data_IF_340851990980
#
_entry.id   IF_340851990980
#
_cell.length_a   1.000
_cell.length_b   1.000
_cell.length_c   1.000
_cell.angle_alpha   90.00
_cell.angle_beta   90.00
_cell.angle_gamma   90.00
#
_symmetry.space_group_name_H-M   'P 1'
#
loop_
_entity.id
_entity.type
_entity.pdbx_description
1 polymer ?
#
# COMPACT_ATOMS: atom_id res chain seq x y z
N UNK A 1 19.48 -37.78 6.54
CA UNK A 1 18.46 -37.85 5.33
C UNK A 1 18.82 -36.16 4.72
N UNK A 2 19.73 -36.00 3.75
CA UNK A 2 20.24 -34.67 2.91
C UNK A 2 18.69 -34.37 2.60
N UNK A 3 18.05 -33.58 3.06
CA UNK A 3 16.73 -32.89 2.03
C UNK A 3 16.93 -32.58 0.85
N UNK A 4 15.90 -32.60 0.03
CA UNK A 4 16.14 -32.24 -1.48
C UNK A 4 14.93 -31.51 -1.24
N UNK A 5 14.70 -30.51 -0.85
CA UNK A 5 13.82 -29.12 -0.22
C UNK A 5 13.81 -28.70 -1.69
N UNK A 6 13.07 -29.62 -2.59
CA UNK A 6 11.83 -29.09 -3.73
C UNK A 6 11.21 -27.63 -3.33
N UNK A 7 11.81 -26.71 -3.01
CA UNK A 7 10.84 -25.89 -2.52
C UNK A 7 9.94 -25.50 -3.38
N UNK A 8 8.60 -25.42 -2.70
CA UNK A 8 7.37 -25.60 -3.80
C UNK A 8 7.70 -24.14 -4.12
N UNK A 9 7.00 -23.98 -5.21
CA UNK A 9 6.92 -23.03 -6.04
C UNK A 9 6.16 -22.30 -5.70
N UNK A 10 4.89 -22.15 -4.97
CA UNK A 10 3.83 -21.47 -4.29
C UNK A 10 4.16 -21.18 -2.80
N UNK A 11 5.74 -21.43 -2.10
CA UNK A 11 6.30 -20.85 -0.78
C UNK A 11 5.76 -19.70 -0.41
N UNK A 12 6.17 -18.53 -2.09
CA UNK A 12 6.01 -17.05 -1.74
C UNK A 12 5.04 -16.58 -2.55
N UNK A 13 4.38 -14.95 -1.99
CA UNK A 13 3.81 -14.20 -2.48
C UNK A 13 4.56 -13.37 -4.20
N UNK A 14 3.62 -13.95 -5.41
CA UNK A 14 4.28 -13.36 -6.32
C UNK A 14 4.51 -11.76 -6.55
N UNK A 15 5.67 -11.23 -6.95
CA UNK A 15 5.75 -9.72 -6.87
C UNK A 15 4.00 -9.11 -7.57
N UNK A 16 3.62 -9.66 -8.81
CA UNK A 16 2.03 -8.68 -9.00
C UNK A 16 0.66 -9.46 -8.45
N UNK A 17 1.12 -10.30 -7.39
CA UNK A 17 -0.12 -10.81 -6.49
C UNK A 17 -0.59 -11.93 -7.64
N UNK A 18 -0.15 -12.24 -8.61
CA UNK A 18 -0.66 -13.72 -9.07
C UNK A 18 -0.48 -14.72 -8.39
N UNK A 19 -0.99 -15.94 -8.83
CA UNK A 19 -1.00 -17.31 -8.49
C UNK A 19 -1.12 -17.68 -6.50
N UNK A 20 -2.39 -16.57 -5.93
CA UNK A 20 -2.86 -16.64 -5.10
C UNK A 20 -3.51 -17.67 -4.66
N UNK A 21 -4.50 -17.77 -5.81
CA UNK A 21 -5.50 -18.58 -5.47
C UNK A 21 -5.09 -20.12 -6.87
N UNK A 22 -4.27 -20.84 -7.04
CA UNK A 22 -4.21 -21.65 -8.07
C UNK A 22 -5.15 -22.42 -8.61
N UNK A 23 -5.78 -22.83 -7.71
CA UNK A 23 -7.18 -23.73 -8.35
C UNK A 23 -8.02 -23.24 -8.87
N UNK A 24 -8.01 -21.70 -8.34
CA UNK A 24 -9.31 -21.54 -9.01
C UNK A 24 -8.98 -20.44 -10.49
N UNK A 25 -8.20 -19.91 -9.70
CA UNK A 25 -7.63 -18.55 -10.80
C UNK A 25 -5.99 -18.51 -10.59
N UNK A 26 -5.10 -18.04 -11.78
CA UNK A 26 -3.91 -17.53 -11.60
C UNK A 26 -3.84 -16.13 -11.45
N UNK A 27 -4.82 -15.40 -11.60
CA UNK A 27 -4.90 -14.26 -12.24
C UNK A 27 -5.15 -13.04 -11.41
N UNK A 28 -6.84 -13.64 -10.45
CA UNK A 28 -7.06 -13.13 -9.57
C UNK A 28 -6.77 -12.61 -8.36
N UNK A 29 -7.21 -11.17 -8.39
CA UNK A 29 -6.57 -10.21 -7.49
C UNK A 29 -4.89 -9.54 -7.99
N UNK A 30 -4.41 -10.45 -9.33
CA UNK A 30 -2.96 -9.53 -9.03
C UNK A 30 -3.54 -8.34 -9.91
N UNK A 31 -2.05 -7.59 -9.95
CA UNK A 31 -1.57 -5.77 -10.69
C UNK A 31 -2.10 -6.10 -12.03
N UNK A 32 -2.82 -4.93 -12.48
CA UNK A 32 -3.00 -4.70 -13.98
C UNK A 32 -4.44 -5.19 -13.78
N UNK A 33 -5.27 -5.97 -12.96
CA UNK A 33 -6.23 -6.73 -13.54
C UNK A 33 -7.56 -5.53 -13.15
N UNK A 34 -8.74 -5.69 -13.84
CA UNK A 34 -10.23 -5.03 -13.69
C UNK A 34 -10.50 -4.56 -12.32
N UNK A 35 -11.37 -3.88 -11.81
CA UNK A 35 -12.01 -3.80 -10.74
C UNK A 35 -12.75 -4.68 -11.15
N UNK A 36 -13.11 -5.34 -9.84
CA UNK A 36 -15.25 -6.10 -9.74
C UNK A 36 -15.79 -5.39 -9.39
N UNK A 37 -16.78 -5.73 -9.46
CA UNK A 37 -18.01 -4.80 -8.99
C UNK A 37 -19.11 -5.46 -7.74
N UNK A 38 -19.05 -5.34 -6.50
CA UNK A 38 -19.87 -5.40 -5.70
C UNK A 38 -21.08 -5.47 -6.14
N UNK A 39 -22.13 -4.90 -6.31
CA UNK A 39 -23.25 -4.73 -6.78
C UNK A 39 -24.10 -4.21 -7.93
N UNK A 40 -24.74 -4.65 -8.60
CA UNK A 40 -25.47 -3.98 -9.92
C UNK A 40 -25.48 -2.85 -10.53
N UNK A 41 -25.50 -2.60 -11.70
CA UNK A 41 -25.67 -0.68 -11.74
C UNK A 41 -27.60 -1.15 -11.62
N UNK A 42 -28.23 -0.43 -10.84
CA UNK A 42 -29.18 -0.06 -10.50
C UNK A 42 -30.02 1.18 -11.34
N UNK A 43 -29.44 2.09 -11.46
CA UNK A 43 -29.75 3.33 -12.33
C UNK A 43 -29.13 3.78 -13.24
N UNK A 44 -29.81 4.23 -14.75
CA UNK A 44 -28.64 4.63 -15.84
C UNK A 44 -29.25 5.50 -16.15
N UNK A 45 -28.84 6.89 -15.52
CA UNK A 45 -29.34 8.63 -15.89
C UNK A 45 -28.52 8.70 -16.91
N UNK A 46 -28.55 9.26 -17.84
CA UNK A 46 -27.83 9.96 -18.61
C UNK A 46 -26.95 10.68 -18.11
N UNK A 47 -25.42 11.26 -18.33
CA UNK A 47 -24.54 12.09 -17.90
C UNK A 47 -25.07 13.32 -17.60
N UNK A 48 -25.58 13.67 -18.68
CA UNK A 48 -26.11 15.43 -19.20
C UNK A 48 -27.28 15.50 -18.34
N UNK A 49 -27.85 14.55 -17.37
CA UNK A 49 -28.94 15.14 -16.67
C UNK A 49 -28.45 14.96 -15.02
N UNK A 50 -27.01 14.52 -14.44
CA UNK A 50 -26.39 14.92 -13.72
C UNK A 50 -25.92 15.84 -13.19
N UNK A 51 -26.03 16.52 -12.24
CA UNK A 51 -25.44 17.72 -11.31
C UNK A 51 -24.18 17.77 -11.82
N UNK A 52 -23.70 19.43 -12.40
CA UNK A 52 -22.30 19.27 -12.25
C UNK A 52 -21.53 19.35 -10.75
N UNK A 53 -20.27 18.34 -10.88
CA UNK A 53 -19.58 17.66 -9.79
C UNK A 53 -19.06 19.03 -8.75
N UNK A 54 -18.66 20.28 -10.00
CA UNK A 54 -17.85 21.28 -9.48
C UNK A 54 -19.05 21.92 -8.22
N UNK A 55 -20.23 22.08 -8.68
CA UNK A 55 -21.32 22.79 -8.04
C UNK A 55 -21.48 21.57 -7.01
N UNK A 56 -22.02 20.43 -6.93
CA UNK A 56 -21.47 20.01 -5.53
C UNK A 56 -20.73 19.54 -4.70
N UNK A 57 -19.54 20.06 -5.35
CA UNK A 57 -18.31 20.42 -4.88
C UNK A 57 -18.50 21.34 -3.79
N UNK A 58 -18.27 22.32 -4.47
CA UNK A 58 -18.78 24.21 -3.71
C UNK A 58 -19.64 23.77 -2.94
N UNK A 59 -20.65 23.25 -2.66
CA UNK A 59 -22.16 23.35 -2.17
C UNK A 59 -22.34 22.33 -0.91
N UNK A 60 -21.35 21.25 -1.43
CA UNK A 60 -21.63 19.69 -0.17
C UNK A 60 -20.49 19.28 0.39
N UNK A 61 -18.92 19.50 -0.30
CA UNK A 61 -17.59 19.12 0.24
C UNK A 61 -16.40 19.81 0.60
N UNK A 62 -16.83 21.02 -0.03
CA UNK A 62 -16.28 22.32 0.23
C UNK A 62 -15.85 22.87 1.46
N UNK A 63 -14.80 22.67 2.53
CA UNK A 63 -14.53 22.34 3.86
C UNK A 63 -14.36 24.15 4.55
N UNK A 64 -15.71 24.55 4.93
CA UNK A 64 -15.59 25.58 5.43
C UNK A 64 -14.46 26.46 6.73
N UNK A 65 -14.42 24.70 7.38
CA UNK A 65 -13.76 24.81 8.91
C UNK A 65 -13.30 23.79 8.93
N UNK A 66 -11.72 23.63 9.73
CA UNK A 66 -11.79 22.49 10.44
C UNK A 66 -12.43 22.21 11.57
N UNK A 67 -12.30 20.80 11.54
CA UNK A 67 -13.69 20.05 12.73
C UNK A 67 -12.81 18.88 13.28
N UNK A 68 -12.12 19.15 14.49
CA UNK A 68 -11.79 18.01 14.86
C UNK A 68 -12.50 16.21 15.09
N UNK A 69 -11.69 15.37 14.49
CA UNK A 69 -12.61 13.86 14.36
C UNK A 69 -13.20 13.63 16.08
N UNK A 70 -14.12 13.62 16.15
CA UNK A 70 -15.28 13.49 17.49
C UNK A 70 -14.73 12.50 18.95
N UNK A 71 -14.28 11.15 17.97
CA UNK A 71 -13.61 10.18 18.26
C UNK A 71 -12.28 10.15 18.69
N UNK A 72 -11.38 11.63 18.79
CA UNK A 72 -10.14 11.65 19.12
C UNK A 72 -8.90 11.50 17.84
N UNK A 73 -9.48 10.63 16.86
CA UNK A 73 -8.52 10.06 15.82
C UNK A 73 -7.52 11.08 15.76
N UNK A 74 -6.42 11.03 15.04
CA UNK A 74 -5.46 12.01 15.00
C UNK A 74 -4.68 11.77 13.35
N UNK A 75 -3.89 12.43 13.01
CA UNK A 75 -3.24 12.46 11.76
C UNK A 75 -2.78 11.28 11.47
N UNK A 76 -2.18 10.52 12.23
CA UNK A 76 -1.25 9.27 12.24
C UNK A 76 -2.61 8.66 11.60
N UNK A 77 -3.22 8.18 12.03
CA UNK A 77 -4.87 7.24 11.32
C UNK A 77 -4.58 7.29 10.34
N UNK A 78 -4.80 8.78 9.65
CA UNK A 78 -5.06 8.70 8.14
C UNK A 78 -3.69 8.36 7.44
N UNK A 79 -2.79 8.85 7.86
CA UNK A 79 -1.23 8.72 7.33
C UNK A 79 -0.91 7.17 7.08
N UNK A 80 -1.40 6.33 8.26
CA UNK A 80 -1.78 4.56 8.08
C UNK A 80 -2.73 4.07 7.07
N UNK A 81 -3.89 5.32 6.87
CA UNK A 81 -4.96 5.08 5.78
C UNK A 81 -4.21 5.25 4.43
N UNK A 82 -3.37 6.40 4.05
CA UNK A 82 -2.94 6.59 2.93
C UNK A 82 -2.09 4.97 2.71
N UNK A 83 -1.30 4.64 3.47
CA UNK A 83 -0.68 2.96 3.74
C UNK A 83 -1.66 1.90 3.11
N UNK A 84 -2.76 1.76 3.53
CA UNK A 84 -3.64 0.87 3.24
C UNK A 84 -4.26 0.70 1.87
N UNK A 85 -4.55 2.12 1.23
CA UNK A 85 -5.30 2.56 0.48
C UNK A 85 -4.24 2.03 -0.62
N UNK A 86 -3.32 3.20 -0.89
CA UNK A 86 -2.18 2.55 -1.61
C UNK A 86 -1.63 1.50 -2.25
N UNK A 87 -1.69 0.31 -1.25
CA UNK A 87 -1.47 -0.94 -1.51
C UNK A 87 -2.69 -1.46 -1.73
N UNK A 88 -3.71 -1.62 -1.87
CA UNK A 88 -4.86 -2.20 -2.54
C UNK A 88 -5.69 -1.71 -3.74
N UNK A 89 -5.32 -0.31 -4.07
CA UNK A 89 -5.75 0.77 -5.45
C UNK A 89 -4.76 1.67 -5.80
N UNK A 90 -4.51 1.40 -7.27
CA UNK A 90 -3.89 2.10 -8.57
C UNK A 90 -4.83 2.52 -9.38
N UNK A 91 -5.40 3.34 -9.41
CA UNK A 91 -6.06 3.36 -10.48
C UNK A 91 -5.03 3.64 -11.99
N UNK A 92 -5.78 3.09 -13.01
CA UNK A 92 -5.11 3.03 -14.16
C UNK A 92 -5.18 5.03 -15.14
N UNK A 93 -4.34 5.65 -14.99
CA UNK A 93 -4.75 6.99 -16.17
C UNK A 93 -5.10 6.90 -16.88
N UNK A 94 -5.00 5.77 -17.73
CA UNK A 94 -5.68 5.46 -19.17
C UNK A 94 -6.55 4.37 -19.35
N UNK A 95 -7.08 3.71 -18.74
CA UNK A 95 -8.23 2.84 -17.92
C UNK A 95 -8.92 2.83 -16.81
N UNK A 96 -9.81 3.59 -15.99
CA UNK A 96 -10.18 3.57 -15.00
C UNK A 96 -10.94 2.25 -14.88
N UNK A 97 -10.97 1.67 -15.43
CA UNK A 97 -11.21 -0.11 -14.77
C UNK A 97 -10.19 -0.73 -14.41
N UNK A 98 -9.24 -0.21 -14.79
CA UNK A 98 -8.00 -1.26 -13.82
C UNK A 98 -7.53 -0.41 -13.01
N UNK A 99 -7.17 -1.86 -11.91
CA UNK A 99 -6.54 -1.83 -10.93
C UNK A 99 -4.82 -2.35 -11.22
N UNK A 100 -3.64 -1.20 -11.15
CA UNK A 100 -2.63 -0.95 -11.11
C UNK A 100 -1.42 -1.78 -10.15
N UNK A 101 -2.27 -2.17 -9.00
CA UNK A 101 -1.54 -2.84 -7.93
C UNK A 101 -2.88 -4.11 -7.75
N UNK A 102 -1.75 -4.95 -7.11
CA UNK A 102 -2.62 -6.18 -6.44
C UNK A 102 -3.89 -5.85 -5.56
N UNK A 103 -4.56 -6.76 -5.49
CA UNK A 103 -5.83 -7.03 -4.91
C UNK A 103 -5.49 -7.33 -3.35
N UNK A 104 -4.18 -7.37 -2.92
CA UNK A 104 -4.10 -8.09 -1.28
C UNK A 104 -3.09 -7.00 -0.64
N UNK A 105 -3.43 -7.07 0.52
CA UNK A 105 -2.67 -6.46 1.83
C UNK A 105 -1.36 -7.53 1.74
N UNK A 106 -0.16 -7.36 0.40
CA UNK A 106 0.53 -7.68 0.44
C UNK A 106 2.14 -6.33 0.69
N UNK A 107 1.37 -5.27 1.13
CA UNK A 107 2.94 -4.34 1.32
C UNK A 107 2.99 -4.12 0.10
N UNK A 108 2.53 -3.81 -1.05
CA UNK A 108 2.87 -3.91 -2.36
C UNK A 108 3.50 -2.16 -2.47
N UNK A 109 3.05 -1.34 -1.49
CA UNK A 109 3.82 0.00 -1.76
C UNK A 109 5.16 0.20 -1.36
N UNK A 110 5.79 -0.47 -0.55
CA UNK A 110 6.87 -1.42 -0.20
C UNK A 110 7.72 -1.88 -1.34
N UNK A 111 6.98 -3.00 -1.74
CA UNK A 111 7.67 -4.19 -2.63
C UNK A 111 7.91 -4.39 -4.28
N UNK A 112 6.76 -3.18 -3.88
CA UNK A 112 6.12 -3.31 -6.12
C UNK A 112 5.25 -4.18 -6.02
N UNK A 113 4.77 -3.64 -7.59
CA UNK A 113 3.88 -4.70 -8.41
C UNK A 113 4.21 -5.36 -9.30
N UNK A 114 5.25 -5.46 -9.31
CA UNK A 114 5.90 -6.28 -10.83
C UNK A 114 7.98 -6.69 -9.94
N UNK A 115 8.09 -7.47 -10.79
CA UNK A 115 9.88 -8.11 -10.61
C UNK A 115 10.01 -7.22 -10.83
N UNK A 116 10.05 -6.14 -11.67
CA UNK A 116 11.43 -5.36 -11.87
C UNK A 116 11.07 -4.01 -10.77
N UNK A 117 9.95 -4.20 -10.11
CA UNK A 117 9.79 -2.81 -9.41
C UNK A 117 10.22 -2.97 -7.89
N UNK A 118 10.14 -5.15 -7.61
CA UNK A 118 10.51 -5.29 -6.88
C UNK A 118 12.47 -5.39 -6.34
N UNK A 119 12.65 -5.86 -7.70
CA UNK A 119 14.35 -5.65 -7.47
C UNK A 119 15.21 -4.57 -7.76
N UNK A 120 13.97 -3.16 -8.16
CA UNK A 120 14.74 -1.84 -7.76
C UNK A 120 14.97 -1.71 -6.14
N UNK A 121 14.30 -2.09 -5.25
CA UNK A 121 14.21 -1.65 -4.28
C UNK A 121 15.13 -2.69 -2.99
N UNK A 122 15.61 -4.19 -3.56
CA UNK A 122 15.94 -5.11 -2.97
C UNK A 122 17.82 -4.64 -2.99
N UNK A 123 19.02 -5.27 -2.24
CA UNK A 123 19.76 -4.77 -1.54
C UNK A 123 21.01 -6.23 -2.73
N UNK A 124 20.27 -6.88 -2.57
CA UNK A 124 20.92 -8.66 -3.24
C UNK A 124 22.37 -8.80 -2.91
N UNK A 125 22.04 -8.56 -1.50
CA UNK A 125 23.64 -8.61 -0.81
C UNK A 125 23.73 -10.07 -0.23
N UNK A 126 22.88 -11.01 -0.42
CA UNK A 126 22.88 -12.46 -0.30
C UNK A 126 21.69 -12.34 1.31
N UNK A 127 21.82 -11.30 1.87
CA UNK A 127 20.89 -11.27 3.23
C UNK A 127 19.30 -10.84 3.20
N UNK A 128 19.04 -10.88 1.97
CA UNK A 128 17.62 -10.44 1.75
C UNK A 128 16.95 -9.43 1.72
N UNK A 129 18.04 -8.14 2.11
CA UNK A 129 17.78 -6.56 2.95
C UNK A 129 16.91 -6.55 1.49
N UNK A 130 16.39 -5.37 1.82
CA UNK A 130 15.77 -3.50 1.42
C UNK A 130 17.15 -2.81 1.04
N UNK A 131 17.09 -1.85 0.16
CA UNK A 131 17.85 -0.88 0.62
C UNK A 131 17.60 -0.07 1.54
N UNK A 132 18.61 0.73 2.42
CA UNK A 132 17.98 1.13 3.06
C UNK A 132 16.94 2.50 2.97
N UNK A 133 15.90 2.52 3.85
CA UNK A 133 14.55 3.72 3.62
C UNK A 133 14.28 3.80 2.01
N UNK A 134 14.06 2.95 1.35
CA UNK A 134 13.55 2.89 0.06
C UNK A 134 12.08 2.24 0.07
N UNK A 135 11.05 2.49 -0.95
CA UNK A 135 9.40 1.89 -1.53
C UNK A 135 9.60 2.31 -2.72
N UNK A 136 8.88 1.31 -3.14
CA UNK A 136 8.56 0.85 -4.63
C UNK A 136 7.52 2.56 -5.29
N UNK A 137 6.84 2.39 -4.80
CA UNK A 137 5.35 3.37 -4.89
C UNK A 137 5.45 4.68 -4.64
N UNK A 138 6.05 5.70 -5.80
CA UNK A 138 6.44 7.12 -5.96
C UNK A 138 5.38 7.72 -5.54
N UNK A 139 3.67 7.28 -5.78
CA UNK A 139 2.23 8.27 -5.16
C UNK A 139 2.73 8.71 -3.81
N UNK A 140 3.43 7.64 -3.10
CA UNK A 140 3.55 8.35 -1.56
C UNK A 140 4.36 9.53 -1.11
N UNK A 141 5.26 9.67 -2.28
CA UNK A 141 6.05 11.30 -2.39
C UNK A 141 5.23 12.43 -2.53
N UNK A 142 3.72 12.13 -2.92
CA UNK A 142 2.84 13.35 -2.85
C UNK A 142 1.91 13.20 -2.16
N UNK A 143 2.11 12.44 -0.79
CA UNK A 143 1.31 12.32 0.09
C UNK A 143 2.33 12.87 1.34
N UNK A 144 1.17 13.41 2.26
CA UNK A 144 1.98 13.79 3.51
C UNK A 144 3.19 13.00 4.12
N UNK A 145 4.32 13.76 4.30
CA UNK A 145 5.17 13.06 4.98
C UNK A 145 5.29 12.25 6.19
N UNK A 146 4.40 11.93 7.04
CA UNK A 146 4.20 11.16 7.84
C UNK A 146 3.87 9.74 7.46
N UNK A 147 3.07 9.41 5.90
CA UNK A 147 2.96 8.37 5.02
C UNK A 147 4.12 7.70 4.77
N UNK A 148 5.05 8.73 4.27
CA UNK A 148 6.62 8.03 4.14
C UNK A 148 7.46 7.73 5.29
N UNK A 149 7.33 8.39 5.92
CA UNK A 149 7.69 7.93 7.44
C UNK A 149 7.25 6.97 7.97
N UNK A 150 5.73 6.27 7.70
CA UNK A 150 5.59 5.48 8.52
C UNK A 150 6.24 4.42 7.42
N UNK A 151 6.15 4.16 5.96
CA UNK A 151 6.39 3.81 5.25
C UNK A 151 8.21 2.99 5.53
N UNK A 152 8.66 4.09 5.94
CA UNK A 152 10.33 3.54 6.13
C UNK A 152 10.33 2.76 7.20
N UNK A 153 9.44 3.09 8.24
CA UNK A 153 9.59 1.93 9.24
C UNK A 153 9.53 0.90 8.85
N UNK A 154 8.29 0.31 7.87
CA UNK A 154 7.96 -1.00 7.92
C UNK A 154 9.45 -1.49 6.67
N UNK A 155 10.27 -0.17 5.78
CA UNK A 155 11.37 -0.70 5.36
C UNK A 155 12.30 -1.28 6.14
N UNK A 156 12.22 -0.29 7.09
CA UNK A 156 13.79 -0.62 8.62
C UNK A 156 13.49 -2.37 9.11
N UNK A 157 12.29 -2.24 9.38
CA UNK A 157 11.27 -3.65 9.71
C UNK A 157 11.89 -4.95 8.98
N UNK A 158 11.34 -4.87 7.64
CA UNK A 158 12.02 -5.71 6.52
C UNK A 158 13.58 -6.27 7.02
N UNK A 159 14.50 -4.80 6.97
CA UNK A 159 16.06 -5.15 7.38
C UNK A 159 16.04 -5.74 8.95
N UNK A 160 15.10 -5.54 9.68
CA UNK A 160 16.16 -6.41 10.79
C UNK A 160 15.24 -7.47 10.83
N UNK A 161 14.08 -7.43 10.35
CA UNK A 161 14.06 -9.26 10.27
C UNK A 161 14.40 -9.93 9.99
N UNK A 162 15.00 -10.01 8.42
CA UNK A 162 15.99 -10.34 7.77
C UNK A 162 17.30 -10.85 8.46
N UNK A 163 17.88 -9.67 9.44
CA UNK A 163 18.74 -10.15 10.21
C UNK A 163 18.88 -11.19 11.03
N UNK A 164 17.62 -10.97 11.60
CA UNK A 164 16.84 -12.00 12.35
C UNK A 164 16.60 -12.90 12.33
N UNK A 165 16.24 -13.42 10.96
CA UNK A 165 15.97 -14.75 10.23
C UNK A 165 17.42 -15.53 9.86
N UNK A 166 18.41 -14.84 9.71
CA UNK A 166 19.69 -15.04 9.32
C UNK A 166 20.55 -16.05 10.63
N UNK A 167 20.64 -14.64 11.65
CA UNK A 167 21.01 -14.68 12.85
C UNK A 167 20.49 -15.92 14.01
N UNK A 168 18.71 -15.92 13.81
CA UNK A 168 18.75 -17.28 14.70
C UNK A 168 19.11 -18.84 13.39
N UNK A 169 18.42 -18.74 12.27
CA UNK A 169 18.96 -19.81 11.13
C UNK A 169 19.41 -21.26 11.60
N UNK A 170 17.83 -21.40 12.27
CA UNK A 170 17.51 -22.96 13.28
C UNK A 170 18.30 -24.20 12.71
N UNK A 171 18.16 -24.18 11.31
CA UNK A 171 18.10 -25.17 10.43
C UNK A 171 19.57 -25.28 10.00
N UNK A 172 20.15 -24.64 10.24
CA UNK A 172 21.96 -24.10 9.61
C UNK A 172 22.73 -24.45 8.13
N UNK A 173 20.89 -23.74 7.89
CA UNK A 173 21.06 -23.84 6.13
C UNK A 173 21.70 -22.17 5.43
N UNK A 174 21.37 -21.02 6.34
CA UNK A 174 21.94 -20.08 5.66
C UNK A 174 23.90 -19.67 5.95
N UNK A 175 24.32 -19.53 5.12
CA UNK A 175 25.56 -18.86 4.78
C UNK A 175 26.45 -17.39 4.96
N UNK A 176 27.38 -17.16 5.54
CA UNK A 176 27.79 -15.68 5.44
C UNK A 176 29.20 -15.41 4.31
N UNK A 177 29.34 -16.58 3.94
CA UNK A 177 30.11 -16.61 2.70
C UNK A 177 29.77 -17.28 1.38
N UNK A 178 30.28 -17.03 0.04
CA UNK A 178 29.43 -17.62 -1.00
C UNK A 178 30.32 -17.81 -1.57
N UNK A 179 30.38 -18.93 -2.64
CA UNK A 179 30.99 -19.55 -3.70
C UNK A 179 30.72 -19.39 -4.98
N UNK A 180 29.63 -18.94 -5.11
CA UNK A 180 28.91 -17.78 -6.67
C UNK A 180 28.42 -16.86 -6.31
N UNK A 181 27.81 -16.15 -7.10
CA UNK A 181 26.90 -15.32 -7.28
C UNK A 181 25.44 -15.92 -6.97
N UNK A 182 25.63 -17.19 -7.91
CA UNK A 182 23.97 -17.70 -8.02
C UNK A 182 23.78 -18.24 -6.63
N UNK A 183 24.50 -18.61 -5.85
CA UNK A 183 24.67 -19.28 -4.25
C UNK A 183 23.88 -18.33 -3.53
N UNK A 184 24.39 -16.93 -3.97
CA UNK A 184 24.65 -15.71 -3.12
C UNK A 184 23.12 -15.07 -3.31
N UNK A 185 22.40 -14.83 -4.55
CA UNK A 185 21.50 -15.12 -4.92
C UNK A 185 19.78 -15.41 -4.43
N UNK A 186 20.67 -17.19 -4.67
CA UNK A 186 19.29 -17.80 -4.21
C UNK A 186 19.16 -17.81 -2.45
N UNK A 187 20.22 -17.66 -1.79
CA UNK A 187 20.06 -17.49 -0.38
C UNK A 187 19.60 -15.92 -0.06
N UNK A 188 19.51 -14.67 -1.06
CA UNK A 188 19.30 -13.70 -0.72
C UNK A 188 17.56 -13.62 -1.25
N UNK A 189 17.24 -14.32 -2.12
CA UNK A 189 15.55 -14.07 -2.00
C UNK A 189 14.72 -15.21 -1.65
N UNK A 190 15.93 -16.35 -1.09
CA UNK A 190 15.02 -16.95 0.20
C UNK A 190 14.27 -16.98 1.61
N UNK A 191 15.58 -14.99 1.96
CA UNK A 191 15.62 -14.40 3.03
C UNK A 191 14.56 -13.62 2.64
N UNK A 192 14.24 -12.75 1.64
CA UNK A 192 13.70 -11.68 1.37
C UNK A 192 12.36 -12.10 1.19
N UNK A 193 12.08 -13.49 0.56
CA UNK A 193 10.70 -13.89 0.39
C UNK A 193 10.16 -14.54 1.78
N UNK A 194 11.04 -14.91 2.59
CA UNK A 194 10.32 -15.23 3.94
C UNK A 194 10.14 -13.81 4.62
N UNK A 195 11.26 -12.80 4.92
CA UNK A 195 11.03 -11.57 5.41
C UNK A 195 9.87 -10.75 4.90
N UNK A 196 9.41 -10.94 3.54
CA UNK A 196 8.32 -10.09 3.09
C UNK A 196 7.12 -10.52 3.72
N UNK A 197 6.94 -11.97 3.82
CA UNK A 197 6.12 -12.82 4.37
C UNK A 197 5.32 -12.27 6.15
N UNK A 198 6.50 -12.18 6.85
CA UNK A 198 6.71 -11.75 7.73
C UNK A 198 6.01 -10.45 8.14
N UNK A 199 6.98 -8.89 7.58
CA UNK A 199 6.21 -8.24 7.49
C UNK A 199 4.97 -7.67 6.62
N UNK A 200 5.02 -8.38 5.68
CA UNK A 200 3.03 -8.36 5.24
C UNK A 200 2.32 -8.81 6.13
N UNK A 201 2.80 -9.97 7.20
CA UNK A 201 2.34 -10.27 8.10
C UNK A 201 1.72 -9.20 9.31
N UNK A 202 3.00 -8.35 9.98
CA UNK A 202 3.23 -7.72 10.41
C UNK A 202 2.23 -6.60 10.55
N UNK A 203 2.15 -5.89 9.14
CA UNK A 203 1.23 -4.91 8.21
C UNK A 203 0.12 -5.09 8.38
N UNK A 204 -0.43 -6.49 8.17
CA UNK A 204 -1.93 -7.00 8.33
C UNK A 204 -2.31 -6.89 9.77
N UNK A 205 -1.56 -7.35 10.93
CA UNK A 205 -2.13 -7.23 12.31
C UNK A 205 -2.08 -5.50 12.65
N UNK A 206 -1.28 -5.03 12.36
CA UNK A 206 -1.91 -3.18 12.41
C UNK A 206 -3.31 -3.18 12.35
N UNK A 207 -2.96 -3.04 10.93
CA UNK A 207 -4.59 -3.13 10.19
C UNK A 207 -5.46 -3.57 10.92
N UNK A 208 -5.49 -5.14 11.33
CA UNK A 208 -6.48 -5.59 11.84
C UNK A 208 -6.72 -5.82 13.18
N UNK A 209 -6.00 -5.08 13.71
CA UNK A 209 -6.37 -5.08 15.73
C UNK A 209 -6.12 -3.34 15.51
N UNK A 210 -5.42 -2.56 15.54
CA UNK A 210 -5.11 -1.18 15.36
C UNK A 210 -5.73 -0.39 14.90
N UNK A 211 -5.98 -0.24 13.05
CA UNK A 211 -6.72 0.88 12.52
C UNK A 211 -7.92 0.28 12.68
N UNK A 212 -8.72 -1.23 12.52
CA UNK A 212 -9.93 -1.54 12.59
C UNK A 212 -10.84 -1.03 13.72
N UNK A 213 -9.50 -1.44 14.90
CA UNK A 213 -10.16 -0.97 16.25
C UNK A 213 -10.77 0.29 16.53
N UNK A 214 -9.68 1.07 15.87
CA UNK A 214 -9.80 2.64 16.25
C UNK A 214 -11.14 3.20 15.11
N UNK A 215 -11.22 2.69 13.89
CA UNK A 215 -12.98 3.10 13.23
C UNK A 215 -13.87 2.29 14.08
N UNK A 216 -13.72 1.52 14.97
CA UNK A 216 -15.09 0.89 15.81
C UNK A 216 -15.49 1.53 16.87
N UNK A 217 -14.18 2.27 17.20
CA UNK A 217 -14.11 3.01 18.42
C UNK A 217 -13.87 2.10 19.43
N UNK A 218 -13.23 0.98 19.20
CA UNK A 218 -12.99 0.25 20.41
C UNK A 218 -11.52 0.90 21.61
N UNK A 219 -10.32 1.46 20.69
CA UNK A 219 -10.01 2.20 21.52
C UNK A 219 -10.51 3.27 22.56
N UNK A 220 -11.34 3.76 22.23
CA UNK A 220 -12.03 4.99 22.85
C UNK A 220 -12.63 4.12 24.09
N UNK A 221 -13.52 3.05 23.44
CA UNK A 221 -14.42 2.35 24.90
C UNK A 221 -13.95 1.22 25.39
N UNK A 222 -12.03 1.45 25.37
CA UNK A 222 -11.10 0.77 26.21
C UNK A 222 -11.48 -0.94 25.65
N UNK A 223 -11.98 -0.90 24.83
CA UNK A 223 -12.70 -2.69 24.10
C UNK A 223 -11.35 -3.23 23.66
N UNK A 224 -10.46 -4.25 24.07
CA UNK A 224 -9.90 -5.12 23.80
C UNK A 224 -9.76 -6.15 22.55
N UNK A 225 -11.41 -6.27 22.21
CA UNK A 225 -11.18 -7.31 20.92
C UNK A 225 -10.58 -6.91 19.99
N UNK A 226 -10.02 -7.71 19.15
CA UNK A 226 -9.66 -7.16 17.67
C UNK A 226 -10.04 -8.11 16.90
N UNK A 227 -9.84 -8.04 15.86
CA UNK A 227 -10.34 -8.91 14.26
C UNK A 227 -9.34 -10.00 14.13
N UNK A 228 -9.66 -11.14 14.57
CA UNK A 228 -8.79 -12.13 13.84
C UNK A 228 -8.62 -12.98 12.89
N UNK A 229 -7.98 -12.59 11.98
CA UNK A 229 -7.84 -12.99 10.59
C UNK A 229 -7.69 -14.77 9.82
N UNK A 230 -7.52 -15.62 11.70
CA UNK A 230 -6.79 -16.55 11.46
C UNK A 230 -8.24 -17.46 11.87
N UNK A 231 -9.01 -16.91 12.72
CA UNK A 231 -10.05 -17.15 13.04
C UNK A 231 -11.10 -17.67 11.91
N UNK A 232 -11.91 -18.57 11.96
CA UNK A 232 -12.98 -18.58 11.13
C UNK A 232 -14.31 -18.01 11.70
N UNK A 233 -14.96 -17.30 10.57
CA UNK A 233 -16.16 -16.28 10.91
C UNK A 233 -17.51 -17.22 10.49
N UNK A 234 -18.50 -17.44 11.42
CA UNK A 234 -19.68 -17.64 11.19
C UNK A 234 -20.41 -16.75 10.18
N UNK A 235 -21.23 -16.95 9.33
CA UNK A 235 -21.77 -16.59 7.97
C UNK A 235 -23.35 -16.29 8.66
N UNK A 236 -24.49 -15.75 8.33
CA UNK A 236 -25.91 -15.39 8.86
C UNK A 236 -26.98 -16.81 8.56
N UNK A 237 -25.86 -17.99 7.97
CA UNK A 237 -26.87 -19.00 7.95
C UNK A 237 -25.56 -20.54 8.50
N UNK A 238 -24.94 -19.91 9.56
CA UNK A 238 -24.30 -21.35 10.38
C UNK A 238 -23.13 -21.92 9.32
N UNK A 239 -23.06 -21.59 7.91
CA UNK A 239 -22.00 -21.33 7.13
C UNK A 239 -20.52 -20.97 7.33
N UNK A 240 -19.52 -21.78 7.28
CA UNK A 240 -18.15 -20.79 8.02
C UNK A 240 -17.77 -20.24 6.34
N UNK A 241 -17.17 -19.03 6.80
CA UNK A 241 -16.46 -17.97 5.72
C UNK A 241 -15.50 -19.03 4.82
N UNK A 242 -15.82 -18.93 3.40
CA UNK A 242 -14.34 -19.59 2.45
C UNK A 242 -12.95 -19.22 2.65
N UNK A 243 -12.14 -19.78 3.10
CA UNK A 243 -11.27 -19.31 2.89
C UNK A 243 -10.05 -20.15 2.18
N UNK A 244 -9.20 -19.05 1.50
CA UNK A 244 -8.42 -19.56 0.13
C UNK A 244 -9.09 -19.36 -0.98
N UNK A 245 -10.05 -18.68 -0.91
CA UNK A 245 -10.60 -18.10 -2.31
C UNK A 245 -10.61 -16.90 -2.85
N UNK A 246 -9.37 -16.23 -2.20
CA UNK A 246 -8.85 -15.08 -3.19
C UNK A 246 -9.93 -13.86 -2.95
N UNK A 247 -9.31 -12.73 -3.45
CA UNK A 247 -9.81 -11.61 -3.33
C UNK A 247 -9.33 -10.39 -4.91
N UNK A 248 -10.44 -9.63 -5.07
CA UNK A 248 -10.70 -8.92 -6.04
C UNK A 248 -10.82 -7.85 -5.49
N UNK A 249 -10.18 -6.32 -5.57
CA UNK A 249 -10.83 -5.04 -5.07
C UNK A 249 -12.18 -4.46 -6.25
N UNK A 250 -12.90 -4.15 -5.51
CA UNK A 250 -14.42 -3.65 -6.26
C UNK A 250 -13.72 -1.83 -6.39
N UNK A 251 -14.40 -1.66 -7.60
CA UNK A 251 -14.53 0.04 -7.91
C UNK A 251 -15.34 0.52 -6.80
N UNK A 252 -16.72 -0.08 -6.19
CA UNK A 252 -17.10 0.53 -5.08
C UNK A 252 -16.72 0.48 -3.42
N UNK A 253 -15.58 -0.19 -3.63
CA UNK A 253 -14.80 -0.50 -2.19
C UNK A 253 -13.89 1.03 -2.77
N UNK A 254 -13.21 0.88 -4.15
CA UNK A 254 -11.97 2.73 -3.97
C UNK A 254 -13.21 3.61 -3.70
N UNK A 255 -14.35 3.76 -4.25
CA UNK A 255 -15.23 5.54 -3.81
C UNK A 255 -15.27 5.18 -2.56
N UNK A 256 -16.10 4.03 -2.14
CA UNK A 256 -16.20 4.68 -0.33
C UNK A 256 -14.49 4.56 0.65
N UNK A 257 -13.73 4.33 0.18
CA UNK A 257 -12.76 4.89 0.91
C UNK A 257 -11.93 6.11 0.36
N UNK A 258 -12.43 7.08 -0.21
CA UNK A 258 -12.34 8.49 -1.05
C UNK A 258 -12.21 9.37 0.61
N UNK A 259 -11.41 9.19 1.55
CA UNK A 259 -11.32 10.11 3.26
C UNK A 259 -10.90 11.43 3.31
N UNK A 260 -10.51 11.79 1.72
CA UNK A 260 -9.97 12.94 1.83
C UNK A 260 -10.31 14.01 2.49
N UNK A 261 -11.77 14.32 3.14
CA UNK A 261 -12.24 15.18 3.82
C UNK A 261 -11.17 15.51 5.14
N UNK A 262 -11.15 14.33 5.76
CA UNK A 262 -10.23 14.09 7.02
C UNK A 262 -8.26 14.74 7.18
N UNK A 263 -8.09 15.38 6.29
CA UNK A 263 -7.12 15.94 6.20
C UNK A 263 -7.01 16.99 7.63
N UNK A 264 -5.46 16.65 8.38
CA UNK A 264 -5.75 17.39 9.16
C UNK A 264 -5.08 19.29 8.86
N UNK A 265 -5.82 20.14 9.70
CA UNK A 265 -5.11 21.44 9.37
C UNK A 265 -3.18 21.62 8.90
N UNK A 266 -2.33 20.90 9.30
CA UNK A 266 -1.22 20.90 9.16
C UNK A 266 -1.02 19.85 7.83
N UNK A 267 -1.53 19.10 7.20
CA UNK A 267 -1.67 18.40 6.32
C UNK A 267 -2.67 19.60 5.47
N UNK A 268 -3.65 19.76 5.48
CA UNK A 268 -3.91 21.03 4.33
C UNK A 268 -2.73 22.03 3.82
N UNK A 269 -1.97 22.79 5.25
CA UNK A 269 -1.02 23.77 4.82
C UNK A 269 0.28 22.76 3.78
N UNK A 270 0.63 21.48 4.11
CA UNK A 270 1.20 21.06 3.10
C UNK A 270 0.70 20.76 2.20
N UNK A 271 -0.18 20.11 1.77
CA UNK A 271 -1.33 20.10 0.68
C UNK A 271 -1.25 21.33 -0.35
N UNK A 272 -2.00 22.24 0.42
CA UNK A 272 -1.32 23.57 -0.46
C UNK A 272 -0.16 23.99 -0.99
N UNK A 273 0.60 23.79 0.02
CA UNK A 273 2.27 24.12 -0.44
C UNK A 273 2.69 23.31 -1.67
N UNK A 274 2.24 21.82 -1.76
CA UNK A 274 2.89 21.08 -2.35
C UNK A 274 2.16 21.05 -3.66
N UNK A 275 1.07 21.36 -3.85
CA UNK A 275 0.19 21.72 -5.20
C UNK A 275 0.21 23.28 -5.89
N UNK A 276 0.88 24.22 -5.05
CA UNK A 276 1.74 25.51 -5.51
C UNK A 276 2.96 25.00 -6.08
N UNK A 277 3.54 24.15 -5.92
CA UNK A 277 4.86 23.45 -6.18
C UNK A 277 4.29 23.27 -7.63
N UNK A 278 3.44 21.51 -7.47
CA UNK A 278 3.59 21.11 -8.64
C UNK A 278 3.06 21.52 -9.84
N UNK A 279 1.89 22.46 -9.71
CA UNK A 279 1.26 22.85 -10.40
C UNK A 279 1.68 24.70 -10.55
N UNK A 280 2.88 24.96 -10.28
CA UNK A 280 3.22 26.45 -10.38
C UNK A 280 2.95 27.14 -11.17
N UNK A 281 2.23 28.21 -11.24
CA UNK A 281 2.08 29.11 -12.19
C UNK A 281 0.58 29.06 -13.01
N UNK A 282 -0.78 28.08 -12.20
CA UNK A 282 -1.71 27.68 -11.96
C UNK A 282 -2.44 28.26 -10.71
N UNK A 283 -4.01 29.25 -11.42
CA UNK A 283 -4.47 29.15 -10.21
C UNK A 283 -5.65 28.34 -10.28
N UNK A 284 -5.37 27.11 -9.29
CA UNK A 284 -6.08 25.85 -8.56
C UNK A 284 -7.36 26.22 -7.95
N UNK A 285 -8.17 27.84 -7.80
CA UNK A 285 -9.54 28.01 -7.86
C UNK A 285 -10.35 28.02 -9.21
N UNK A 286 -9.55 27.61 -9.94
CA UNK A 286 -10.39 28.38 -11.07
C UNK A 286 -10.15 27.27 -12.79
N UNK A 287 -9.23 26.41 -11.87
CA UNK A 287 -8.79 25.35 -13.19
C UNK A 287 -10.03 24.32 -13.20
N UNK A 288 -9.94 23.89 -15.13
CA UNK A 288 -11.28 23.11 -14.92
C UNK A 288 -9.99 21.99 -15.36
N UNK A 289 -11.48 20.64 -15.07
CA UNK A 289 -10.58 19.02 -14.79
C UNK A 289 -9.73 18.96 -16.29
N UNK A 290 -9.93 19.80 -17.20
CA UNK A 290 -8.83 19.82 -18.53
C UNK A 290 -8.16 19.82 -18.64
N UNK A 291 -7.92 21.39 -18.17
CA UNK A 291 -6.73 22.11 -17.72
C UNK A 291 -5.97 21.16 -16.58
N UNK A 292 -6.22 21.00 -15.24
CA UNK A 292 -5.56 20.16 -14.47
C UNK A 292 -5.17 19.21 -15.05
N UNK A 293 -5.93 17.99 -16.47
CA UNK A 293 -5.32 16.75 -16.80
C UNK A 293 -4.05 17.54 -18.22
N UNK A 294 -4.32 18.23 -18.69
CA UNK A 294 -2.95 18.50 -19.71
C UNK A 294 -2.20 19.59 -19.12
N UNK A 295 -2.00 19.96 -17.96
CA UNK A 295 -1.18 21.06 -17.10
C UNK A 295 0.36 20.08 -16.63
N UNK A 296 1.50 21.04 -17.46
CA UNK A 296 2.67 21.09 -16.71
C UNK A 296 2.80 20.87 -15.38
N UNK A 297 3.31 19.33 -14.95
CA UNK A 297 3.05 19.26 -13.80
C UNK A 297 4.92 18.83 -13.36
N UNK A 298 5.73 19.98 -13.21
CA UNK A 298 7.39 19.74 -13.24
C UNK A 298 7.87 19.60 -11.91
N UNK A 299 6.16 19.94 -10.90
CA UNK A 299 6.93 18.74 -9.39
C UNK A 299 6.76 17.47 -8.82
N UNK A 300 5.93 16.81 -10.57
CA UNK A 300 5.40 15.51 -10.44
C UNK A 300 6.83 14.68 -11.17
N UNK A 301 7.57 15.16 -11.43
CA UNK A 301 9.11 14.80 -11.45
C UNK A 301 9.94 13.71 -10.61
N UNK A 302 10.01 12.59 -10.40
CA UNK A 302 10.44 11.69 -9.67
C UNK A 302 11.57 10.90 -10.27
N UNK A 303 13.04 10.88 -8.98
CA UNK A 303 13.96 10.44 -9.71
C UNK A 303 13.67 8.80 -10.37
N UNK A 304 14.27 8.58 -10.99
CA UNK A 304 14.20 7.01 -11.31
C UNK A 304 15.06 5.93 -10.77
N UNK A 305 15.94 6.08 -9.87
CA UNK A 305 16.60 5.74 -8.97
C UNK A 305 15.91 5.75 -7.78
N UNK A 306 15.28 5.31 -7.14
CA UNK A 306 14.43 4.61 -5.59
C UNK A 306 15.71 5.10 -4.47
N UNK A 307 16.65 5.09 -4.63
CA UNK A 307 17.75 5.19 -3.35
C UNK A 307 17.93 6.80 -3.35
N UNK A 308 17.67 7.93 -4.49
CA UNK A 308 17.49 8.84 -4.65
C UNK A 308 16.39 10.14 -3.91
N UNK A 309 15.10 8.84 -3.89
CA UNK A 309 13.50 9.91 -3.45
C UNK A 309 14.10 10.80 -1.96
N UNK A 310 13.02 11.30 -1.88
CA UNK A 310 13.50 12.45 -0.59
C UNK A 310 12.05 13.01 -0.18
N UNK A 311 11.45 12.75 1.09
CA UNK A 311 10.34 13.64 1.30
C UNK A 311 10.79 14.88 2.22
N UNK A 312 10.17 16.19 2.36
CA UNK A 312 10.30 16.77 3.08
C UNK A 312 12.13 17.44 3.01
N UNK A 313 12.50 17.69 2.11
CA UNK A 313 13.57 18.13 2.12
C UNK A 313 14.81 17.17 3.00
N UNK A 314 14.38 16.01 3.35
CA UNK A 314 15.18 14.88 4.15
C UNK A 314 15.41 13.67 3.22
N UNK A 315 17.08 13.59 2.96
CA UNK A 315 17.42 12.28 2.50
C UNK A 315 16.97 11.09 3.32
N UNK A 316 16.48 10.30 2.75
CA UNK A 316 16.17 9.05 3.62
C UNK A 316 17.07 8.63 4.19
N UNK A 317 17.88 8.51 4.29
CA UNK A 317 19.17 8.27 4.87
C UNK A 317 19.48 8.85 5.88
N UNK A 318 19.57 8.97 7.34
CA UNK A 318 19.71 8.87 8.33
C UNK A 318 19.45 9.09 10.16
N UNK A 319 19.87 8.09 10.57
CA UNK A 319 19.44 7.85 12.36
C UNK A 319 20.41 6.69 12.53
N UNK A 320 21.72 5.64 12.39
CA UNK A 320 22.55 5.36 12.84
C UNK A 320 23.66 5.29 11.79
N UNK A 321 24.73 6.70 13.13
CA UNK A 321 25.97 6.56 12.75
C UNK A 321 26.10 6.39 14.21
#
# INVERSE_FOLDING_TARGET
>A
PKGSSIRSKYAYRQPDGSNYVVPLSSTLGKANSSYVHSVPTSSLAPHATLPDAGLLFDNLLARDRFVPHPGGLNSLFYAFANLIIHSVFHTSHWDHRFNSTSSYLDLSILYGNSEKDMNEVRNKDGYGRLHEDVFADSRLLFMPPSSCALLVLLCRNHNFTAKKILEINEQGTYKAQFESDAEKLAQDDEIFNRTRLVNCGYFMQIVLCDYVGAILGLARDGCSWRLDPISQFPEAKEELSPRGNGCAASIEFNLMYRWHATLSEEETRWTEWQSSTVWAGLDLSTITPQEFDTAPRPGLAVDPDVKNWTFSGRVIRTFYD
#
